data_IF_853495850426
#
_entry.id   IF_853495850426
#
_cell.length_a   1.000
_cell.length_b   1.000
_cell.length_c   1.000
_cell.angle_alpha   90.00
_cell.angle_beta   90.00
_cell.angle_gamma   90.00
#
_symmetry.space_group_name_H-M   'P 1'
#
loop_
_entity.id
_entity.type
_entity.pdbx_description
1 polymer ?
#
# COMPACT_ATOMS: atom_id res chain seq x y z
N UNK A 1 -5.71 -2.29 -16.35
CA UNK A 1 -4.94 -1.81 -14.82
C UNK A 1 -3.64 -1.78 -14.57
N UNK A 2 -3.05 -3.52 -15.38
CA UNK A 2 -1.38 -3.39 -15.02
C UNK A 2 -0.62 -2.89 -16.41
N UNK A 3 -1.35 -1.78 -17.31
CA UNK A 3 -0.43 -1.06 -18.27
C UNK A 3 0.06 0.22 -17.69
N UNK A 4 -1.29 0.77 -16.47
CA UNK A 4 -1.15 1.90 -16.43
C UNK A 4 -0.12 2.24 -14.76
N UNK A 5 -0.01 0.58 -14.21
CA UNK A 5 1.16 0.80 -13.52
C UNK A 5 2.70 0.90 -13.54
N UNK A 6 2.55 -0.27 -14.82
CA UNK A 6 3.71 -0.05 -15.65
C UNK A 6 4.27 1.19 -15.98
N UNK A 7 3.14 1.78 -16.94
CA UNK A 7 3.81 3.35 -17.09
C UNK A 7 3.76 4.24 -15.45
N UNK A 8 3.78 3.96 -14.68
CA UNK A 8 3.61 4.77 -13.49
C UNK A 8 5.17 4.84 -13.21
N UNK A 9 5.78 3.16 -12.89
CA UNK A 9 6.96 2.92 -12.61
C UNK A 9 7.51 3.65 -13.43
N UNK A 10 7.56 3.69 -15.06
CA UNK A 10 8.36 4.43 -16.30
C UNK A 10 8.35 6.03 -15.95
N UNK A 11 7.71 6.65 -15.23
CA UNK A 11 6.94 8.06 -14.68
C UNK A 11 8.05 8.21 -13.68
N UNK A 12 7.28 7.57 -12.47
CA UNK A 12 7.90 7.93 -11.24
C UNK A 12 8.81 7.40 -10.41
N UNK A 13 9.10 6.57 -11.37
CA UNK A 13 10.17 5.24 -10.81
C UNK A 13 10.00 4.52 -9.81
N UNK A 14 10.52 3.20 -9.53
CA UNK A 14 9.91 1.71 -9.32
C UNK A 14 9.75 2.28 -7.54
N UNK A 15 10.63 3.09 -7.09
CA UNK A 15 10.05 3.34 -5.89
C UNK A 15 8.87 3.97 -5.60
N UNK A 16 8.49 4.54 -5.73
CA UNK A 16 7.29 5.40 -6.03
C UNK A 16 6.21 4.36 -6.20
N UNK A 17 5.69 3.80 -7.33
CA UNK A 17 5.11 2.95 -7.50
C UNK A 17 5.01 2.10 -6.44
N UNK A 18 6.13 1.45 -6.09
CA UNK A 18 6.00 0.15 -4.68
C UNK A 18 5.50 0.77 -3.58
N UNK A 19 5.76 2.22 -3.22
CA UNK A 19 4.82 2.74 -2.40
C UNK A 19 3.34 2.69 -2.43
N UNK A 20 2.93 3.43 -3.73
CA UNK A 20 1.21 2.98 -4.06
C UNK A 20 1.15 1.72 -4.21
N UNK A 21 1.68 0.78 -4.10
CA UNK A 21 0.89 -0.66 -3.91
C UNK A 21 0.71 -1.07 -2.93
N UNK A 22 1.64 -0.47 -1.95
CA UNK A 22 1.50 -0.78 -0.60
C UNK A 22 0.46 -0.31 -0.39
N UNK A 23 0.12 1.03 -0.45
CA UNK A 23 -0.79 2.07 -0.01
C UNK A 23 -2.01 1.45 -0.41
N UNK A 24 -2.22 0.88 -1.55
CA UNK A 24 -3.46 0.45 -2.24
C UNK A 24 -4.18 -0.80 -1.49
N UNK A 25 -3.33 -1.18 -0.40
CA UNK A 25 -3.55 -2.68 0.10
C UNK A 25 -4.66 -2.04 1.64
N UNK A 26 -3.58 -0.75 1.90
CA UNK A 26 -4.23 0.06 3.51
C UNK A 26 -5.84 0.82 3.08
N UNK A 27 -5.84 1.00 1.77
CA UNK A 27 -6.61 2.21 1.20
C UNK A 27 -8.15 1.12 1.10
N UNK A 28 -7.85 -0.36 0.55
CA UNK A 28 -8.58 -1.07 0.82
C UNK A 28 -9.45 -1.24 1.82
N UNK A 29 -8.48 -1.69 3.07
CA UNK A 29 -8.70 -1.97 4.28
C UNK A 29 -9.60 -1.24 5.05
N UNK A 30 -9.97 0.27 4.65
CA UNK A 30 -10.56 1.42 4.81
C UNK A 30 -11.40 1.44 4.02
N UNK A 31 -11.83 1.11 2.98
CA UNK A 31 -12.61 1.19 1.87
C UNK A 31 -14.24 0.13 2.37
N UNK A 32 -13.05 -0.69 2.72
CA UNK A 32 -14.05 -2.08 3.23
C UNK A 32 -14.98 -2.15 4.52
N UNK A 33 -14.12 -1.08 5.31
CA UNK A 33 -15.09 -0.85 6.73
C UNK A 33 -15.61 0.22 6.50
N UNK A 34 -15.60 0.99 5.43
CA UNK A 34 -16.65 2.35 5.63
C UNK A 34 -17.98 1.53 4.52
N UNK A 35 -17.54 0.84 3.54
CA UNK A 35 -18.50 0.82 2.42
C UNK A 35 -18.80 -0.59 2.65
N UNK A 36 -18.53 -1.67 3.25
CA UNK A 36 -18.98 -2.74 3.71
C UNK A 36 -19.20 -3.37 5.21
N UNK A 37 -18.68 -2.41 6.09
CA UNK A 37 -18.86 -2.29 7.44
C UNK A 37 -18.31 -3.85 7.86
N UNK A 38 -16.93 -3.66 7.04
CA UNK A 38 -16.40 -5.02 7.55
C UNK A 38 -15.39 -4.75 8.80
N UNK A 39 -15.48 -4.88 9.50
CA UNK A 39 -13.82 -4.64 10.55
C UNK A 39 -12.59 -5.30 10.63
N UNK A 40 -11.60 -4.95 10.66
CA UNK A 40 -10.27 -5.49 10.29
C UNK A 40 -10.09 -6.55 11.45
N UNK A 41 -9.89 -7.70 11.03
CA UNK A 41 -9.41 -8.36 12.17
C UNK A 41 -7.88 -8.09 12.92
N UNK A 42 -7.38 -8.86 14.06
CA UNK A 42 -6.54 -8.49 14.69
C UNK A 42 -5.28 -8.86 13.91
N UNK A 43 -5.48 -10.02 13.56
CA UNK A 43 -4.15 -10.41 11.85
C UNK A 43 -3.75 -9.68 10.65
N UNK A 44 -5.44 -9.09 10.44
CA UNK A 44 -5.46 -7.74 9.29
C UNK A 44 -4.85 -6.38 10.25
N UNK A 45 -4.82 -5.98 11.58
CA UNK A 45 -3.87 -4.93 12.43
C UNK A 45 -2.51 -4.92 11.60
N UNK A 46 -2.53 -6.45 12.01
CA UNK A 46 -0.93 -6.67 12.29
C UNK A 46 -0.32 -6.71 10.59
N UNK A 47 -1.14 -7.11 9.41
CA UNK A 47 -0.29 -6.86 8.18
C UNK A 47 -0.36 -5.05 8.08
N UNK A 48 -1.71 -4.43 8.78
CA UNK A 48 -1.31 -3.38 8.13
C UNK A 48 -0.01 -2.63 8.65
N UNK A 49 0.10 -2.70 9.67
CA UNK A 49 1.50 -2.36 11.11
C UNK A 49 2.60 -2.63 10.10
N UNK A 50 2.68 -4.52 9.49
CA UNK A 50 3.91 -4.62 8.53
C UNK A 50 4.19 -4.03 7.43
N UNK A 51 2.68 -3.38 6.64
CA UNK A 51 3.23 -2.77 5.25
C UNK A 51 2.97 -1.44 5.47
N UNK A 52 3.25 -0.40 6.84
CA UNK A 52 3.59 0.81 6.96
C UNK A 52 4.52 0.78 7.30
N UNK A 53 5.17 -0.79 8.41
CA UNK A 53 6.85 -0.35 8.63
C UNK A 53 6.96 -0.29 7.41
N UNK A 54 7.09 -1.65 5.99
CA UNK A 54 7.87 -2.48 5.16
C UNK A 54 8.12 -0.62 4.12
N UNK A 55 7.28 0.20 3.80
CA UNK A 55 6.82 1.56 3.33
C UNK A 55 8.10 2.63 4.05
N UNK A 56 8.12 2.64 5.41
CA UNK A 56 8.62 3.65 6.17
C UNK A 56 10.66 3.06 5.96
N UNK A 57 10.59 1.67 6.03
CA UNK A 57 12.10 1.34 5.76
C UNK A 57 12.49 1.68 4.28
N UNK A 58 11.41 0.99 3.34
CA UNK A 58 11.41 1.66 1.90
C UNK A 58 12.07 2.58 1.67
N UNK A 59 11.25 3.86 2.13
CA UNK A 59 11.58 5.47 1.94
C UNK A 59 12.78 5.53 2.57
N UNK A 60 13.31 5.06 3.67
CA UNK A 60 14.76 5.35 4.13
C UNK A 60 15.60 5.09 3.80
N UNK A 61 15.76 3.80 3.32
CA UNK A 61 16.82 3.25 2.49
C UNK A 61 17.57 3.78 1.29
N UNK A 62 15.85 4.33 0.78
CA UNK A 62 15.97 5.06 -0.63
C UNK A 62 16.67 6.74 -0.78
N UNK A 63 16.72 7.23 0.68
CA UNK A 63 17.37 8.19 0.54
C UNK A 63 18.94 8.19 1.06
#
# INVERSE_FOLDING_TARGET
FIFLYYRGIEIEGPLTATLFFLMGALVSALLSYVILGEKLSSIGWVGGLLIMTGAYILIKKSK
#
